data_IF_287553629443
#
_entry.id   IF_287553629443
#
_cell.length_a   1.000
_cell.length_b   1.000
_cell.length_c   1.000
_cell.angle_alpha   90.00
_cell.angle_beta   90.00
_cell.angle_gamma   90.00
#
_symmetry.space_group_name_H-M   'P 1'
#
loop_
_entity.id
_entity.type
_entity.pdbx_description
1 polymer ?
#
# COMPACT_ATOMS: atom_id res chain seq x y z
N UNK A 1 -28.47 2.18 -13.85
CA UNK A 1 -27.18 2.84 -13.15
C UNK A 1 -26.60 4.26 -12.08
N UNK A 2 -28.40 4.37 -11.50
CA UNK A 2 -28.25 6.21 -11.62
C UNK A 2 -28.21 6.12 -9.72
N UNK A 3 -28.40 4.99 -9.40
CA UNK A 3 -28.83 4.46 -7.73
C UNK A 3 -27.52 4.49 -6.37
N UNK A 4 -26.42 3.88 -7.45
CA UNK A 4 -25.45 3.69 -7.07
C UNK A 4 -24.33 4.58 -6.56
N UNK A 5 -24.36 5.11 -7.87
CA UNK A 5 -23.74 6.40 -7.93
C UNK A 5 -23.56 7.73 -6.93
N UNK A 6 -25.10 7.87 -7.00
CA UNK A 6 -25.88 8.97 -5.69
C UNK A 6 -25.41 8.61 -4.16
N UNK A 7 -25.62 7.07 -3.90
CA UNK A 7 -24.67 6.75 -2.42
C UNK A 7 -23.72 6.94 -2.19
N UNK A 8 -22.83 6.94 -3.34
CA UNK A 8 -21.23 7.26 -2.81
C UNK A 8 -20.72 8.69 -2.67
N UNK A 9 -21.41 9.57 -3.43
CA UNK A 9 -21.50 11.09 -3.32
C UNK A 9 -21.97 11.49 -2.21
N UNK A 10 -22.77 10.60 -1.59
CA UNK A 10 -23.50 10.84 0.06
C UNK A 10 -22.74 10.36 0.82
N UNK A 11 -21.82 9.63 1.17
CA UNK A 11 -21.26 8.93 1.87
C UNK A 11 -19.76 9.97 2.21
N UNK A 12 -19.60 10.53 1.10
CA UNK A 12 -18.11 11.65 1.10
C UNK A 12 -18.35 12.62 2.49
N UNK A 13 -20.23 13.16 2.15
CA UNK A 13 -20.39 14.10 2.85
C UNK A 13 -20.64 14.17 4.82
N UNK A 14 -20.97 12.47 4.50
CA UNK A 14 -21.42 12.51 6.27
C UNK A 14 -20.66 11.35 6.73
N UNK A 15 -20.29 11.89 7.59
CA UNK A 15 -19.12 11.26 8.75
C UNK A 15 -19.58 10.50 9.56
N UNK A 16 -19.32 9.28 9.95
CA UNK A 16 -19.81 8.45 10.81
C UNK A 16 -18.99 8.32 12.20
N UNK A 17 -19.41 8.25 13.26
CA UNK A 17 -18.57 7.48 14.63
C UNK A 17 -17.58 6.24 13.95
N UNK A 18 -16.75 6.42 14.65
CA UNK A 18 -15.75 5.32 14.77
C UNK A 18 -15.35 4.45 15.94
N UNK A 19 -14.71 3.38 15.90
CA UNK A 19 -14.14 2.90 17.17
C UNK A 19 -12.54 2.40 17.03
N UNK A 20 -11.76 2.54 18.18
CA UNK A 20 -9.86 2.49 17.49
C UNK A 20 -9.91 1.36 18.98
N UNK A 21 -9.30 0.09 17.96
CA UNK A 21 -8.91 -0.60 18.89
C UNK A 21 -7.51 -1.38 18.13
N UNK A 22 -6.55 -1.68 18.96
CA UNK A 22 -5.54 -2.80 18.43
C UNK A 22 -5.46 -4.07 18.79
N UNK A 23 -5.42 -5.05 17.96
CA UNK A 23 -5.76 -6.55 17.62
C UNK A 23 -4.59 -7.21 17.57
N UNK A 24 -4.06 -8.16 18.32
CA UNK A 24 -3.31 -9.14 17.46
C UNK A 24 -3.91 -9.78 16.47
N UNK A 25 -2.94 -9.64 15.46
CA UNK A 25 -3.46 -10.86 14.34
C UNK A 25 -2.23 -11.67 13.74
N UNK A 26 -0.73 -11.48 14.33
CA UNK A 26 0.06 -12.22 14.22
C UNK A 26 0.87 -12.53 15.65
N UNK A 27 1.02 -13.43 15.17
CA UNK A 27 2.69 -14.30 16.38
C UNK A 27 4.07 -14.33 15.99
N UNK A 28 5.35 -14.19 16.12
CA UNK A 28 6.56 -14.80 16.10
C UNK A 28 7.34 -14.90 16.99
N UNK A 29 7.28 -15.97 17.77
CA UNK A 29 7.90 -16.36 19.29
C UNK A 29 6.90 -15.45 19.88
N UNK A 30 7.87 -14.75 20.91
CA UNK A 30 7.19 -14.13 22.01
C UNK A 30 6.58 -12.45 21.57
N UNK A 31 7.29 -12.35 20.38
CA UNK A 31 6.94 -11.18 19.40
C UNK A 31 5.64 -10.78 18.63
N UNK A 32 4.35 -10.17 19.27
CA UNK A 32 3.08 -9.94 19.00
C UNK A 32 2.98 -8.97 17.92
N UNK A 33 2.44 -8.75 16.55
CA UNK A 33 2.56 -8.21 15.36
C UNK A 33 1.02 -7.79 15.41
N UNK A 34 0.30 -6.53 15.91
CA UNK A 34 -0.35 -5.93 16.17
C UNK A 34 -0.69 -4.77 15.12
N UNK A 35 -2.80 -5.14 14.33
CA UNK A 35 -3.38 -4.28 14.08
C UNK A 35 -4.06 -3.22 14.88
N UNK A 36 -3.75 -2.19 14.24
CA UNK A 36 -5.14 -0.95 14.89
C UNK A 36 -6.11 -0.66 14.05
N UNK A 37 -7.37 -1.39 14.74
CA UNK A 37 -8.64 -1.28 13.32
C UNK A 37 -9.51 -0.01 13.77
N UNK A 38 -9.51 0.70 12.62
CA UNK A 38 -10.54 1.84 12.83
C UNK A 38 -11.36 1.36 12.27
N UNK A 39 -13.47 1.34 13.01
CA UNK A 39 -14.58 0.73 12.86
C UNK A 39 -15.17 1.36 12.65
N UNK A 40 -15.87 1.85 11.42
CA UNK A 40 -16.99 2.62 11.27
C UNK A 40 -17.47 1.93 12.30
N UNK A 41 -18.77 3.01 13.06
CA UNK A 41 -19.95 2.49 13.66
C UNK A 41 -21.56 2.15 12.88
N UNK A 42 -21.88 1.56 12.75
CA UNK A 42 -23.36 1.24 11.70
C UNK A 42 -23.34 -0.25 11.36
N UNK A 43 -24.15 -0.71 10.64
CA UNK A 43 -24.88 -2.00 10.18
C UNK A 43 -23.33 -2.43 9.09
N UNK A 44 -22.69 -1.72 8.71
CA UNK A 44 -21.94 -2.37 7.33
C UNK A 44 -22.59 -3.27 6.21
N UNK A 45 -22.00 -4.09 5.41
CA UNK A 45 -20.77 -4.53 5.46
C UNK A 45 -20.17 -2.89 4.66
N UNK A 46 -19.03 -3.12 5.73
CA UNK A 46 -17.96 -1.52 5.13
C UNK A 46 -16.90 -2.41 3.97
N UNK A 47 -16.14 -0.93 2.61
CA UNK A 47 -15.37 -1.65 2.41
C UNK A 47 -14.30 -1.54 3.63
N UNK A 48 -12.96 -2.38 3.36
CA UNK A 48 -11.57 -2.59 4.20
C UNK A 48 -10.26 -2.27 3.60
N UNK A 49 -9.49 -1.78 4.20
CA UNK A 49 -8.60 -1.79 3.45
C UNK A 49 -7.35 -2.45 4.80
N UNK A 50 -6.27 -2.71 4.33
CA UNK A 50 -5.48 -3.44 4.72
C UNK A 50 -4.43 -2.47 4.59
N UNK A 51 -3.72 -1.23 5.57
CA UNK A 51 -2.74 -0.69 5.42
C UNK A 51 -1.25 -0.62 6.02
N UNK A 52 -0.68 -0.40 5.00
CA UNK A 52 0.99 -0.58 4.99
C UNK A 52 1.52 0.34 4.98
N UNK A 53 2.35 0.91 6.44
CA UNK A 53 3.25 1.66 6.79
C UNK A 53 4.17 1.55 5.49
N UNK A 54 4.79 3.33 5.47
CA UNK A 54 6.04 3.62 4.99
C UNK A 54 7.42 3.50 5.62
N UNK A 55 8.50 4.15 5.74
CA UNK A 55 9.46 3.65 6.55
C UNK A 55 11.02 3.48 5.45
N UNK A 56 11.17 3.50 4.20
CA UNK A 56 11.59 2.28 3.97
C UNK A 56 12.40 0.99 4.03
N UNK A 57 11.26 0.63 4.44
CA UNK A 57 11.63 -1.07 4.60
C UNK A 57 11.87 -0.97 6.35
N UNK A 58 12.31 0.06 7.01
CA UNK A 58 13.06 -0.23 7.98
C UNK A 58 12.69 0.70 9.29
N UNK A 59 11.38 1.94 8.92
CA UNK A 59 10.95 2.29 10.00
C UNK A 59 9.85 2.22 10.24
N UNK A 60 8.76 2.95 11.57
CA UNK A 60 7.06 2.85 11.49
C UNK A 60 6.86 1.67 12.09
N UNK A 61 5.57 2.35 12.43
CA UNK A 61 4.84 1.38 12.82
C UNK A 61 2.86 1.27 12.60
N UNK A 62 2.14 0.74 13.06
CA UNK A 62 0.54 0.68 13.14
C UNK A 62 0.17 2.36 13.30
N UNK A 63 0.66 3.03 14.31
CA UNK A 63 0.30 4.70 14.42
C UNK A 63 0.28 5.27 13.25
N UNK A 64 1.33 5.12 12.42
CA UNK A 64 2.24 6.30 11.48
C UNK A 64 0.53 6.32 10.59
N UNK A 65 0.48 7.54 10.09
CA UNK A 65 -0.46 7.68 9.04
C UNK A 65 -1.99 7.70 9.62
N UNK A 66 -1.85 7.99 11.13
CA UNK A 66 -3.26 7.78 11.74
C UNK A 66 -4.48 8.38 11.15
N UNK A 67 -4.16 10.19 10.61
CA UNK A 67 -4.97 10.78 10.26
C UNK A 67 -5.54 10.18 9.15
N UNK A 68 -4.99 9.74 8.45
CA UNK A 68 -5.74 9.15 7.03
C UNK A 68 -6.99 7.95 7.86
N UNK A 69 -6.59 6.88 8.70
CA UNK A 69 -7.28 5.97 9.00
C UNK A 69 -8.23 6.56 9.65
N UNK A 70 -8.47 7.35 10.34
CA UNK A 70 -9.43 8.08 11.27
C UNK A 70 -10.39 8.55 9.88
N UNK A 71 -9.87 9.28 8.67
CA UNK A 71 -10.45 10.36 7.83
C UNK A 71 -10.74 8.84 7.21
N UNK A 72 -10.19 7.88 6.58
CA UNK A 72 -11.43 6.64 5.83
C UNK A 72 -12.50 5.85 7.26
N UNK A 73 -12.06 5.78 7.91
CA UNK A 73 -13.30 5.33 9.40
C UNK A 73 -14.24 6.15 8.97
N UNK A 74 -14.52 7.28 9.82
CA UNK A 74 -15.69 8.56 9.54
C UNK A 74 -15.83 8.37 7.95
N UNK A 75 -15.29 7.97 7.36
CA UNK A 75 -16.54 8.14 6.04
C UNK A 75 -16.51 6.55 5.54
N UNK A 76 -16.63 6.03 6.53
CA UNK A 76 -17.21 4.29 6.34
C UNK A 76 -16.28 3.16 5.65
N UNK A 77 -15.07 3.53 5.93
CA UNK A 77 -14.08 2.34 5.71
C UNK A 77 -13.13 2.07 6.34
N UNK A 78 -12.82 0.54 6.86
CA UNK A 78 -12.71 0.03 7.90
C UNK A 78 -10.84 0.12 7.70
N UNK A 79 -10.32 0.45 8.49
CA UNK A 79 -8.75 0.44 8.00
C UNK A 79 -7.86 -0.53 9.28
N UNK A 80 -7.38 -1.47 8.64
CA UNK A 80 -6.16 -2.39 9.65
C UNK A 80 -4.79 -1.81 9.78
N UNK A 81 -4.81 -0.74 10.38
CA UNK A 81 -3.10 0.07 10.14
C UNK A 81 -2.07 -1.12 10.61
N UNK A 82 -1.10 -1.87 10.35
CA UNK A 82 -0.54 -3.01 10.22
C UNK A 82 1.12 -2.89 11.05
N UNK A 83 1.01 -3.69 12.10
CA UNK A 83 3.03 -3.78 12.34
C UNK A 83 3.10 -4.61 12.02
N UNK A 84 4.28 -5.43 10.90
CA UNK A 84 4.80 -6.04 10.17
C UNK A 84 6.70 -6.47 10.78
N UNK A 85 7.17 -7.31 10.42
CA UNK A 85 8.13 -7.76 10.62
C UNK A 85 9.35 -6.71 9.30
N UNK A 86 10.02 -6.15 9.46
CA UNK A 86 10.43 -5.03 9.01
C UNK A 86 12.09 -5.35 9.09
N UNK A 87 12.95 -4.24 8.41
CA UNK A 87 14.61 -3.92 8.73
C UNK A 87 15.33 -5.39 8.83
N UNK A 88 16.55 -4.75 9.10
CA UNK A 88 17.46 -5.66 9.31
C UNK A 88 17.43 -6.95 9.98
N UNK A 89 16.69 -6.73 10.92
CA UNK A 89 16.33 -8.03 11.51
C UNK A 89 15.27 -9.56 10.76
N UNK A 90 14.86 -8.62 10.43
CA UNK A 90 13.23 -9.16 9.60
C UNK A 90 13.91 -8.92 7.53
N UNK A 91 14.75 -9.04 7.21
CA UNK A 91 15.05 -8.64 5.80
C UNK A 91 13.60 -9.15 4.55
N UNK A 92 13.63 -8.88 3.56
CA UNK A 92 13.07 -9.84 2.48
C UNK A 92 13.37 -11.08 2.68
N UNK A 93 11.81 -11.71 2.43
CA UNK A 93 10.76 -11.19 1.96
C UNK A 93 9.50 -11.22 3.13
N UNK A 94 10.35 -11.14 4.36
CA UNK A 94 9.42 -11.00 5.95
C UNK A 94 8.01 -10.00 5.81
N UNK A 95 8.68 -9.28 5.73
CA UNK A 95 7.14 -7.62 5.52
C UNK A 95 6.11 -8.42 4.68
N UNK A 96 6.33 -9.50 3.35
CA UNK A 96 5.43 -9.69 2.51
C UNK A 96 4.59 -10.58 3.12
N UNK A 97 5.04 -11.27 4.23
CA UNK A 97 4.52 -13.14 4.43
C UNK A 97 3.45 -12.48 5.30
N UNK A 98 4.14 -11.55 6.50
CA UNK A 98 3.19 -10.73 7.35
C UNK A 98 1.78 -10.00 6.75
N UNK A 99 2.14 -8.91 5.52
CA UNK A 99 0.73 -8.27 5.02
C UNK A 99 -0.13 -9.53 4.37
N UNK A 100 0.56 -10.56 3.51
CA UNK A 100 0.04 -11.57 3.18
C UNK A 100 -1.04 -12.38 3.82
N UNK A 101 -0.65 -12.70 5.36
CA UNK A 101 -1.29 -13.10 6.14
C UNK A 101 -2.54 -12.49 6.67
N UNK A 102 -2.19 -10.95 7.04
CA UNK A 102 -2.80 -10.17 7.49
C UNK A 102 -4.06 -9.81 6.99
N UNK A 103 -4.23 -10.03 4.87
CA UNK A 103 -5.24 -10.04 4.00
C UNK A 103 -5.82 -10.90 4.31
N UNK A 104 -5.06 -12.28 4.50
CA UNK A 104 -5.88 -13.41 4.68
C UNK A 104 -6.68 -13.69 5.88
N UNK A 105 -6.40 -12.84 7.43
CA UNK A 105 -6.47 -13.38 8.46
C UNK A 105 -7.69 -12.22 8.66
N UNK A 106 -7.89 -10.96 8.05
CA UNK A 106 -9.02 -10.06 7.75
C UNK A 106 -10.28 -10.67 6.95
N UNK A 107 -9.92 -11.14 6.02
CA UNK A 107 -11.02 -12.23 5.27
C UNK A 107 -11.88 -13.14 6.33
N UNK A 108 -10.74 -14.08 6.92
CA UNK A 108 -11.49 -14.79 7.71
C UNK A 108 -11.97 -14.84 8.58
N UNK A 109 -12.10 -13.39 9.16
CA UNK A 109 -13.04 -12.42 10.60
C UNK A 109 -13.41 -11.28 9.65
N UNK A 110 -13.53 -11.41 8.27
CA UNK A 110 -14.46 -10.19 7.62
C UNK A 110 -15.73 -10.24 8.53
N UNK A 111 -16.58 -10.38 9.02
CA UNK A 111 -18.02 -10.83 9.60
C UNK A 111 -17.75 -9.82 10.83
N UNK A 112 -16.76 -10.35 11.83
CA UNK A 112 -16.09 -9.62 13.36
C UNK A 112 -16.09 -8.13 12.92
N UNK A 113 -15.19 -7.76 11.52
CA UNK A 113 -15.48 -6.07 11.99
C UNK A 113 -16.94 -5.78 10.16
N UNK A 114 -17.38 -6.29 10.23
CA UNK A 114 -18.53 -5.79 9.51
C UNK A 114 -18.08 -5.02 8.48
N UNK A 115 -17.22 -6.49 7.35
CA UNK A 115 -16.60 -6.15 6.11
C UNK A 115 -16.82 -7.93 5.12
N UNK A 116 -16.45 -7.51 3.87
CA UNK A 116 -16.89 -9.04 3.36
C UNK A 116 -15.35 -9.37 2.56
N UNK A 117 -14.81 -10.69 2.33
CA UNK A 117 -13.62 -10.79 1.99
C UNK A 117 -13.39 -9.75 0.45
N UNK A 118 -14.70 -9.78 -0.47
CA UNK A 118 -14.42 -9.58 -1.91
C UNK A 118 -14.31 -7.40 -1.26
N UNK A 119 -14.46 -7.14 0.07
CA UNK A 119 -14.94 -5.77 0.01
C UNK A 119 -12.99 -5.43 0.35
N UNK A 120 -12.55 -6.56 0.38
CA UNK A 120 -10.99 -5.92 1.27
C UNK A 120 -10.07 -5.97 0.35
N UNK A 121 -9.50 -4.12 0.50
CA UNK A 121 -8.18 -3.47 -0.58
C UNK A 121 -6.83 -3.59 0.30
N UNK A 122 -5.69 -3.56 -0.13
CA UNK A 122 -4.46 -3.21 0.39
C UNK A 122 -4.76 -1.70 0.05
N UNK A 123 -3.67 -0.68 1.19
CA UNK A 123 -3.19 0.66 0.81
C UNK A 123 -2.15 0.52 1.58
N UNK A 124 -0.79 1.20 1.06
CA UNK A 124 0.47 1.79 1.41
C UNK A 124 0.53 3.37 0.94
N UNK A 125 1.95 3.74 1.80
CA UNK A 125 2.41 4.69 1.58
C UNK A 125 3.93 4.58 1.13
N UNK A 126 4.73 4.92 0.14
CA UNK A 126 6.19 5.06 -0.04
C UNK A 126 6.80 3.60 -0.12
N UNK A 127 7.42 3.09 1.03
CA UNK A 127 7.68 1.59 1.04
C UNK A 127 6.45 0.61 1.51
N UNK A 128 5.79 1.19 2.05
CA UNK A 128 4.07 0.54 2.18
C UNK A 128 3.21 0.24 0.68
N UNK A 129 3.95 1.09 0.21
CA UNK A 129 2.48 1.20 -1.45
C UNK A 129 3.48 0.23 -2.12
N UNK A 130 4.95 -0.34 -1.61
CA UNK A 130 5.94 -0.83 -2.86
C UNK A 130 5.02 -2.45 -2.12
N UNK A 131 5.14 -2.40 -1.07
CA UNK A 131 4.61 -4.02 -0.45
C UNK A 131 3.48 -4.22 -0.64
N UNK A 132 2.60 -3.20 -0.86
CA UNK A 132 1.08 -2.91 -0.81
C UNK A 132 0.48 -3.47 -2.17
N UNK A 133 1.49 -2.86 -3.16
CA UNK A 133 1.44 -3.71 -4.29
C UNK A 133 2.21 -5.23 -5.10
N UNK A 134 3.00 -5.09 -4.27
CA UNK A 134 3.31 -6.84 -4.43
C UNK A 134 2.79 -7.89 -3.99
N UNK A 135 2.43 -7.64 -2.93
CA UNK A 135 1.43 -9.17 -2.03
C UNK A 135 0.23 -8.69 -3.59
N UNK A 136 -0.28 -7.64 -3.75
CA UNK A 136 -1.67 -7.49 -4.33
C UNK A 136 -1.34 -8.23 -5.73
N UNK A 137 0.16 -7.80 -6.39
CA UNK A 137 0.44 -8.60 -7.62
C UNK A 137 0.64 -10.05 -7.41
N UNK A 138 1.43 -10.56 -6.71
CA UNK A 138 1.65 -11.72 -6.61
C UNK A 138 1.15 -12.91 -4.94
N UNK A 139 -0.46 -13.00 -4.86
CA UNK A 139 -1.02 -12.58 -3.51
C UNK A 139 -1.45 -14.45 -3.38
N UNK A 140 -0.58 -15.29 -4.58
CA UNK A 140 -0.15 -16.56 -4.21
C UNK A 140 0.76 -17.24 -4.44
N UNK A 141 1.78 -16.37 -4.34
CA UNK A 141 3.45 -16.74 -4.19
C UNK A 141 3.75 -17.34 -2.68
N UNK A 142 4.43 -18.94 -3.33
CA UNK A 142 4.36 -19.22 -2.16
C UNK A 142 5.10 -18.62 -1.13
N UNK A 143 6.27 -17.91 -1.43
CA UNK A 143 7.24 -17.44 -0.18
C UNK A 143 6.66 -16.31 0.32
N UNK A 144 5.18 -16.36 -0.03
CA UNK A 144 4.35 -14.68 0.61
C UNK A 144 3.74 -15.02 1.67
N UNK A 145 2.55 -16.50 0.75
CA UNK A 145 1.94 -17.34 1.34
C UNK A 145 2.26 -18.38 2.59
N UNK A 146 3.49 -17.94 2.81
CA UNK A 146 4.34 -19.41 3.86
C UNK A 146 3.82 -19.15 5.36
N UNK A 147 2.82 -18.07 6.04
CA UNK A 147 2.58 -18.51 6.80
C UNK A 147 1.08 -19.14 7.08
N UNK A 148 0.49 -20.23 7.45
CA UNK A 148 -0.48 -20.97 7.13
C UNK A 148 -1.61 -20.17 8.61
N UNK A 149 -2.69 -20.24 7.93
CA UNK A 149 -3.70 -19.69 8.72
C UNK A 149 -4.38 -21.00 9.87
N UNK A 150 -4.91 -20.79 10.76
CA UNK A 150 -5.35 -21.62 11.87
C UNK A 150 -5.84 -23.22 11.63
N UNK A 151 -5.56 -24.31 11.51
CA UNK A 151 -5.68 -25.52 11.41
C UNK A 151 -7.31 -25.17 11.38
N UNK A 152 -8.21 -25.84 10.56
CA UNK A 152 -9.75 -26.09 10.27
C UNK A 152 -10.20 -24.72 9.59
N UNK A 153 -9.37 -23.45 9.60
CA UNK A 153 -9.90 -22.37 8.99
C UNK A 153 -10.31 -22.34 7.65
N UNK A 154 -11.27 -22.07 7.04
CA UNK A 154 -11.45 -21.70 5.97
C UNK A 154 -10.49 -21.39 4.93
N UNK A 155 -10.02 -22.12 3.96
CA UNK A 155 -9.46 -21.48 2.96
C UNK A 155 -9.36 -20.02 2.49
N UNK A 156 -8.33 -19.12 2.64
CA UNK A 156 -8.23 -17.84 1.87
C UNK A 156 -7.17 -17.40 1.54
N UNK A 157 -6.86 -17.00 0.49
CA UNK A 157 -5.73 -16.63 -0.54
C UNK A 157 -5.31 -14.92 -0.36
N UNK A 158 -4.56 -14.29 -0.70
CA UNK A 158 -4.06 -13.02 -0.61
C UNK A 158 -4.62 -12.34 -1.56
N UNK A 159 -5.32 -12.59 -2.76
CA UNK A 159 -6.38 -12.02 -3.53
C UNK A 159 -6.79 -10.46 -3.15
N UNK A 160 -7.21 -9.57 -3.56
CA UNK A 160 -7.95 -7.80 -2.83
C UNK A 160 -8.70 -7.16 -4.32
N UNK A 161 -9.82 -6.60 -4.14
CA UNK A 161 -10.56 -6.07 -5.00
C UNK A 161 -9.82 -4.70 -5.33
N UNK A 162 -9.34 -4.20 -4.44
CA UNK A 162 -8.23 -2.40 -5.00
C UNK A 162 -6.86 -2.10 -4.25
N UNK A 163 -6.28 -1.46 -4.99
CA UNK A 163 -4.84 -1.46 -4.28
C UNK A 163 -4.92 0.53 -4.34
N UNK A 164 -4.64 1.22 -3.21
CA UNK A 164 -4.34 2.48 -2.91
C UNK A 164 -3.28 2.99 -2.53
N UNK A 165 -2.29 3.36 -3.35
CA UNK A 165 -0.92 4.12 -3.05
C UNK A 165 -0.88 5.27 -3.34
N UNK A 166 0.06 5.90 -1.88
CA UNK A 166 0.64 7.33 -1.90
C UNK A 166 2.26 7.26 -2.48
N UNK A 167 2.51 7.68 -3.47
CA UNK A 167 3.71 7.79 -3.62
C UNK A 167 4.68 6.61 -3.40
N UNK A 168 4.21 5.66 -3.94
CA UNK A 168 5.22 4.34 -3.87
C UNK A 168 6.58 4.17 -3.96
N UNK A 169 7.08 3.13 -3.41
CA UNK A 169 8.60 3.03 -4.11
C UNK A 169 8.48 1.61 -5.10
N UNK A 170 8.03 1.62 -6.25
CA UNK A 170 7.14 0.89 -7.20
C UNK A 170 8.12 -0.06 -7.89
N UNK A 171 9.34 0.74 -7.64
CA UNK A 171 11.19 0.08 -8.76
C UNK A 171 11.68 0.06 -7.11
N UNK A 172 12.08 -0.86 -6.03
CA UNK A 172 13.33 -0.41 -5.18
C UNK A 172 14.95 -0.82 -5.83
N UNK A 173 14.72 -1.31 -6.80
CA UNK A 173 16.00 -1.14 -7.48
C UNK A 173 16.74 -0.28 -8.26
N UNK A 174 15.70 0.52 -9.11
CA UNK A 174 15.89 2.11 -9.62
C UNK A 174 15.77 2.68 -8.71
N UNK A 175 15.13 2.82 -7.59
CA UNK A 175 15.22 3.76 -6.58
C UNK A 175 16.68 3.70 -5.82
N UNK A 176 17.59 2.67 -5.81
CA UNK A 176 18.52 2.54 -5.20
C UNK A 176 19.84 2.84 -6.14
N UNK A 177 19.62 2.73 -6.99
CA UNK A 177 20.27 3.08 -8.03
C UNK A 177 20.60 4.78 -8.26
N UNK A 178 19.32 5.08 -8.20
CA UNK A 178 19.10 6.51 -8.85
C UNK A 178 20.10 7.33 -7.39
N UNK A 179 19.51 6.53 -5.90
CA UNK A 179 20.16 7.22 -4.86
C UNK A 179 21.75 7.37 -4.61
N UNK A 180 22.04 5.97 -5.39
CA UNK A 180 23.83 6.02 -5.55
C UNK A 180 24.46 7.21 -6.93
N UNK A 181 23.89 7.29 -7.82
CA UNK A 181 23.70 8.25 -8.88
C UNK A 181 23.63 9.71 -8.14
N UNK A 182 22.96 10.30 -7.51
CA UNK A 182 22.71 11.43 -6.45
C UNK A 182 23.86 11.70 -5.41
N UNK A 183 24.09 10.47 -4.83
CA UNK A 183 25.66 10.70 -4.04
C UNK A 183 26.68 11.03 -4.89
N UNK A 184 26.49 10.28 -5.69
CA UNK A 184 28.03 10.21 -7.11
C UNK A 184 28.27 11.92 -7.48
N UNK A 185 27.06 12.51 -7.29
CA UNK A 185 27.17 13.60 -7.81
C UNK A 185 27.95 14.64 -7.07
N UNK A 186 28.31 16.27 -7.99
CA UNK A 186 28.73 17.28 -7.37
C UNK A 186 27.56 17.96 -6.57
N UNK A 187 28.19 18.11 -5.55
CA UNK A 187 27.38 19.24 -3.89
C UNK A 187 26.04 17.67 -3.51
N UNK A 188 26.63 15.89 -3.43
CA UNK A 188 25.03 15.22 -3.21
C UNK A 188 24.33 15.91 -1.93
N UNK A 189 22.95 15.70 -2.39
CA UNK A 189 21.99 16.05 -1.19
C UNK A 189 22.15 15.10 0.19
N UNK A 190 21.71 15.02 1.12
CA UNK A 190 22.25 14.23 2.68
C UNK A 190 21.18 12.85 2.14
N UNK A 191 19.89 13.04 1.77
CA UNK A 191 18.78 12.22 1.82
C UNK A 191 19.63 10.65 0.81
N UNK A 192 20.38 10.77 0.10
CA UNK A 192 20.66 9.03 -0.58
C UNK A 192 21.38 8.58 0.63
N UNK A 193 21.82 9.21 1.19
CA UNK A 193 22.75 8.30 2.54
C UNK A 193 21.98 6.82 3.34
N UNK A 194 20.92 7.87 4.21
CA UNK A 194 19.36 6.85 4.69
C UNK A 194 18.97 6.45 3.40
N UNK A 195 18.84 6.18 2.40
CA UNK A 195 18.03 5.50 1.90
C UNK A 195 18.77 4.05 1.05
N UNK A 196 19.98 4.52 1.02
CA UNK A 196 21.13 3.40 0.47
C UNK A 196 21.44 2.25 1.63
N UNK A 197 22.01 2.83 2.77
CA UNK A 197 22.06 2.20 3.96
C UNK A 197 20.43 1.29 4.25
N UNK A 198 18.92 1.99 4.15
CA UNK A 198 17.89 0.98 4.32
C UNK A 198 17.76 -0.13 3.52
N UNK A 199 18.32 -0.07 2.09
CA UNK A 199 18.09 -0.81 1.02
C UNK A 199 18.92 -1.67 0.93
N UNK A 200 20.11 -1.79 1.67
CA UNK A 200 21.24 -2.51 1.93
C UNK A 200 21.01 -3.29 2.92
N UNK A 201 20.25 -2.88 3.95
CA UNK A 201 19.49 -3.21 5.08
C UNK A 201 18.61 -4.44 5.09
N UNK A 202 17.18 -3.91 4.35
CA UNK A 202 15.93 -4.80 4.41
C UNK A 202 16.00 -6.07 2.98
N UNK A 203 16.77 -5.16 2.15
CA UNK A 203 16.84 -5.84 0.58
C UNK A 203 18.37 -7.38 0.60
N UNK A 204 19.48 -6.78 1.46
CA UNK A 204 20.49 -7.61 1.44
C UNK A 204 21.45 -7.61 -0.15
N UNK A 205 20.82 -7.55 -1.15
CA UNK A 205 20.98 -7.44 -2.41
C UNK A 205 20.70 -6.84 -3.37
N UNK A 206 20.58 -6.06 -4.63
CA UNK A 206 20.47 -5.86 -5.67
C UNK A 206 19.72 -7.42 -6.80
N UNK A 207 20.00 -8.32 -6.39
CA UNK A 207 18.86 -9.29 -7.05
C UNK A 207 17.77 -9.38 -6.24
N UNK A 208 17.40 -9.24 -5.05
CA UNK A 208 16.61 -9.53 -4.12
C UNK A 208 15.62 -7.75 -4.33
N UNK A 209 16.40 -7.23 -4.90
CA UNK A 209 15.89 -5.99 -4.93
C UNK A 209 14.96 -6.11 -6.42
N UNK A 210 15.71 -6.55 -7.44
CA UNK A 210 14.93 -6.94 -8.63
C UNK A 210 13.95 -8.05 -8.69
N UNK A 211 13.83 -8.99 -7.58
CA UNK A 211 13.19 -9.76 -7.37
C UNK A 211 12.04 -9.58 -7.17
N UNK A 212 12.04 -8.60 -6.13
CA UNK A 212 10.41 -7.88 -5.39
C UNK A 212 10.43 -6.84 -5.85
N UNK A 213 10.42 -6.69 -7.21
CA UNK A 213 9.95 -5.64 -8.01
C UNK A 213 8.52 -5.54 -8.83
N UNK A 214 7.90 -4.72 -8.12
CA UNK A 214 6.62 -4.71 -9.35
C UNK A 214 6.74 -4.07 -10.44
N UNK A 215 7.54 -3.21 -11.17
CA UNK A 215 7.74 -2.37 -12.03
C UNK A 215 8.25 -3.79 -12.72
N UNK A 216 9.44 -4.28 -12.55
CA UNK A 216 10.76 -5.14 -13.20
C UNK A 216 9.25 -6.28 -13.18
N UNK A 217 8.95 -6.81 -12.78
CA UNK A 217 7.60 -7.80 -13.03
C UNK A 217 6.88 -7.80 -13.93
N UNK A 218 6.19 -6.54 -14.21
CA UNK A 218 5.71 -6.78 -15.47
C UNK A 218 6.32 -6.26 -16.53
N UNK A 219 7.58 -5.74 -16.69
CA UNK A 219 8.53 -5.67 -17.72
C UNK A 219 8.97 -6.85 -18.24
N UNK A 220 9.38 -8.00 -17.17
CA UNK A 220 9.46 -9.05 -17.64
C UNK A 220 8.22 -10.18 -18.37
N UNK A 221 7.17 -9.39 -18.22
CA UNK A 221 5.74 -10.29 -18.66
C UNK A 221 5.39 -11.39 -17.36
N UNK A 222 5.47 -11.51 -16.49
CA UNK A 222 5.40 -12.10 -15.16
C UNK A 222 3.82 -12.42 -15.27
N UNK A 223 3.25 -13.29 -15.12
CA UNK A 223 1.57 -13.44 -14.71
C UNK A 223 1.49 -12.92 -13.32
N UNK A 224 0.93 -11.63 -13.22
CA UNK A 224 0.56 -11.02 -11.89
C UNK A 224 -0.76 -10.82 -11.85
N UNK A 225 -1.21 -10.71 -11.07
CA UNK A 225 -2.33 -10.40 -10.65
C UNK A 225 -2.32 -8.64 -10.85
N UNK A 226 -3.43 -7.81 -11.51
CA UNK A 226 -3.94 -6.64 -11.68
C UNK A 226 -5.19 -5.69 -11.29
N UNK A 227 -5.20 -5.99 -9.80
CA UNK A 227 -6.60 -5.93 -9.35
C UNK A 227 -6.52 -4.03 -9.45
N UNK A 228 -8.10 -3.38 -9.51
CA UNK A 228 -8.13 -1.89 -9.67
C UNK A 228 -7.56 -1.18 -8.93
N UNK A 229 -6.26 -0.39 -9.17
CA UNK A 229 -5.73 0.61 -8.34
C UNK A 229 -5.54 2.20 -8.73
N UNK A 230 -5.22 2.65 -7.49
CA UNK A 230 -4.91 4.32 -8.00
C UNK A 230 -3.74 4.91 -7.22
N UNK A 231 -3.26 5.90 -7.41
CA UNK A 231 -1.59 5.94 -7.80
C UNK A 231 -2.04 7.62 -7.23
N UNK A 232 -1.48 8.31 -5.95
CA UNK A 232 -1.38 9.63 -5.24
C UNK A 232 0.20 9.43 -5.26
N UNK A 233 0.44 10.74 -6.14
CA UNK A 233 1.95 11.56 -6.14
C UNK A 233 2.25 13.25 -5.79
N UNK A 234 3.12 13.29 -5.12
CA UNK A 234 3.19 14.38 -4.80
C UNK A 234 4.14 15.02 -5.93
N UNK A 235 3.67 16.52 -6.64
CA UNK A 235 4.70 17.17 -7.19
C UNK A 235 5.70 17.84 -6.73
N UNK A 236 6.64 17.41 -7.33
CA UNK A 236 8.45 17.83 -7.21
C UNK A 236 9.16 16.26 -6.18
N UNK A 237 8.51 15.92 -6.12
CA UNK A 237 8.86 14.46 -5.02
C UNK A 237 10.00 14.04 -5.81
N UNK A 238 11.03 14.25 -5.55
CA UNK A 238 12.03 14.11 -6.37
C UNK A 238 12.75 12.52 -5.80
N UNK A 239 11.96 11.79 -4.67
CA UNK A 239 12.56 10.61 -4.10
C UNK A 239 11.70 9.68 -4.60
N UNK A 240 10.75 9.53 -5.03
CA UNK A 240 9.81 8.58 -5.28
C UNK A 240 9.36 8.97 -6.87
N UNK A 241 9.31 10.46 -7.90
CA UNK A 241 8.88 10.84 -9.01
C UNK A 241 10.48 11.63 -9.68
N UNK A 242 11.22 10.07 -10.04
CA UNK A 242 12.08 10.34 -10.78
C UNK A 242 12.16 9.56 -12.17
N UNK A 243 12.99 10.09 -13.08
CA UNK A 243 13.22 9.50 -14.52
C UNK A 243 14.50 8.37 -14.01
N UNK A 244 13.99 7.22 -14.47
CA UNK A 244 14.65 5.79 -14.22
C UNK A 244 16.38 6.21 -15.14
N UNK A 245 17.53 6.73 -15.25
CA UNK A 245 18.38 6.60 -16.14
C UNK A 245 18.96 5.54 -16.57
N UNK A 246 18.33 4.05 -16.36
CA UNK A 246 19.12 2.78 -16.86
C UNK A 246 17.46 2.21 -17.01
N UNK A 247 16.33 2.97 -17.95
CA UNK A 247 15.09 2.91 -18.40
C UNK A 247 15.22 3.69 -19.93
N UNK A 248 15.13 3.17 -20.97
CA UNK A 248 14.42 3.65 -22.11
C UNK A 248 13.08 4.55 -22.10
N UNK A 249 12.41 4.40 -21.39
CA UNK A 249 10.80 5.05 -20.78
C UNK A 249 10.90 6.20 -20.76
N UNK A 250 10.66 6.94 -21.82
CA UNK A 250 10.70 8.51 -22.16
C UNK A 250 10.39 9.30 -20.45
N UNK A 251 9.37 8.74 -19.62
CA UNK A 251 8.62 9.81 -18.12
C UNK A 251 9.52 9.07 -17.20
N UNK A 252 9.17 9.04 -16.16
CA UNK A 252 9.25 9.07 -15.07
C UNK A 252 8.71 7.77 -14.31
N UNK A 253 9.30 7.39 -12.86
CA UNK A 253 9.04 6.17 -12.79
C UNK A 253 7.26 5.76 -12.42
N UNK A 254 6.74 6.75 -11.93
CA UNK A 254 4.82 6.68 -11.79
C UNK A 254 4.52 6.69 -13.34
N UNK A 255 4.85 7.24 -14.31
CA UNK A 255 4.28 7.19 -15.96
C UNK A 255 4.65 5.71 -16.26
N UNK A 256 6.04 5.19 -15.83
CA UNK A 256 6.32 4.13 -16.61
C UNK A 256 5.88 2.96 -15.87
N UNK A 257 5.24 2.49 -14.82
CA UNK A 257 4.63 1.75 -13.70
C UNK A 257 3.37 1.66 -14.60
N UNK A 258 2.48 2.83 -14.55
CA UNK A 258 1.40 2.95 -15.11
C UNK A 258 0.61 2.58 -16.72
N UNK A 259 1.90 2.77 -17.21
CA UNK A 259 1.53 2.00 -18.55
C UNK A 259 2.00 0.68 -18.63
N UNK A 260 3.30 0.06 -18.39
CA UNK A 260 3.15 -1.23 -18.43
C UNK A 260 2.07 -2.27 -17.33
N UNK A 261 1.17 -1.40 -16.09
CA UNK A 261 -0.08 -1.98 -15.80
C UNK A 261 -0.73 -2.15 -16.48
N UNK A 262 -1.40 -0.83 -17.33
CA UNK A 262 -2.67 -1.10 -18.23
C UNK A 262 -2.37 -2.01 -19.42
N UNK A 263 -0.71 -2.44 -19.69
CA UNK A 263 -0.18 -3.07 -21.16
C UNK A 263 -0.39 -4.24 -20.03
N UNK A 264 -0.61 -4.64 -18.78
CA UNK A 264 -0.70 -5.83 -18.72
C UNK A 264 -2.18 -6.57 -18.18
N UNK A 265 -2.97 -5.48 -18.90
CA UNK A 265 -4.91 -5.34 -18.36
C UNK A 265 -5.03 -4.96 -17.50
N UNK A 266 -4.38 -4.41 -16.58
CA UNK A 266 -4.81 -3.41 -15.23
C UNK A 266 -5.17 -2.07 -15.60
N UNK A 267 -6.36 -1.69 -14.74
CA UNK A 267 -6.98 -0.65 -14.45
C UNK A 267 -6.13 0.00 -13.70
N UNK A 268 -5.59 1.75 -13.68
CA UNK A 268 -4.91 2.08 -13.20
C UNK A 268 -4.88 3.83 -13.07
N UNK A 269 -5.43 4.58 -11.85
CA UNK A 269 -5.45 5.74 -12.07
C UNK A 269 -4.08 6.59 -11.52
N UNK A 270 -3.33 7.66 -12.04
CA UNK A 270 -2.56 8.27 -11.53
C UNK A 270 -2.91 9.73 -11.43
N UNK A 271 -2.84 10.33 -10.12
CA UNK A 271 -3.10 11.39 -9.63
C UNK A 271 -1.98 12.29 -8.84
N UNK A 272 -1.73 13.01 -10.23
CA UNK A 272 -0.39 14.43 -9.32
C UNK A 272 -1.04 15.40 -8.15
N UNK A 273 -0.64 15.49 -7.05
CA UNK A 273 -1.35 16.48 -5.91
C UNK A 273 -0.26 17.73 -6.00
N UNK A 274 -0.77 18.68 -6.28
CA UNK A 274 0.14 20.21 -5.42
C UNK A 274 0.88 20.18 -3.62
N UNK A 275 1.28 18.90 -3.95
CA UNK A 275 2.07 18.45 -2.45
C UNK A 275 3.67 18.89 -2.38
N UNK A 276 3.84 19.73 -1.50
CA UNK A 276 5.41 19.89 -1.32
C UNK A 276 5.73 18.93 -0.08
N UNK A 277 6.82 17.68 -0.09
CA UNK A 277 7.03 16.79 0.05
C UNK A 277 8.43 17.07 0.90
N UNK A 278 9.18 17.83 0.07
CA UNK A 278 10.77 18.49 0.69
C UNK A 278 10.81 18.92 1.93
N UNK A 279 9.87 19.89 2.15
CA UNK A 279 10.15 20.52 3.54
C UNK A 279 10.37 20.01 4.67
N UNK A 280 10.39 18.56 5.07
CA UNK A 280 10.65 17.68 5.85
C UNK A 280 9.33 18.41 7.08
N UNK A 281 8.58 19.33 6.81
CA UNK A 281 6.87 19.20 7.25
C UNK A 281 6.01 18.43 7.58
N UNK A 282 5.30 18.28 8.50
CA UNK A 282 4.02 17.71 8.71
C UNK A 282 2.99 18.49 7.61
N UNK A 283 2.49 17.39 6.82
CA UNK A 283 1.51 17.58 5.57
C UNK A 283 0.93 18.35 5.99
N UNK A 284 0.61 19.34 4.70
CA UNK A 284 -0.59 20.64 4.91
C UNK A 284 -2.01 20.03 5.18
N UNK A 285 -2.66 19.62 6.01
CA UNK A 285 -3.96 19.05 6.06
C UNK A 285 -4.68 19.74 5.61
N UNK A 286 -4.62 20.72 4.96
CA UNK A 286 -5.74 21.30 3.72
C UNK A 286 -5.41 20.52 2.03
N UNK A 287 -4.01 20.26 2.26
CA UNK A 287 -4.03 19.35 0.58
C UNK A 287 -4.21 18.02 1.28
N UNK A 288 -3.94 17.72 2.11
CA UNK A 288 -4.18 16.02 2.52
C UNK A 288 -5.79 15.65 2.94
N UNK A 289 -7.07 16.66 3.17
CA UNK A 289 -8.07 15.89 3.05
C UNK A 289 -8.55 16.03 1.61
N UNK A 290 -8.13 16.58 0.57
CA UNK A 290 -8.25 16.59 -0.19
C UNK A 290 -7.66 15.09 -0.98
N UNK A 291 -7.03 15.09 -1.15
CA UNK A 291 -6.31 13.27 -1.10
C UNK A 291 -7.41 11.94 -0.69
N UNK A 292 -7.43 12.14 0.73
CA UNK A 292 -8.16 11.47 1.06
C UNK A 292 -9.73 11.40 0.76
N UNK A 293 -10.29 12.74 0.78
CA UNK A 293 -11.43 12.24 -0.50
C UNK A 293 -11.33 12.14 -1.54
N UNK A 294 -10.43 11.95 -2.25
CA UNK A 294 -10.32 11.25 -3.51
C UNK A 294 -10.02 9.57 -3.23
N UNK A 295 -9.66 8.96 -2.36
CA UNK A 295 -9.32 8.08 -2.13
C UNK A 295 -10.70 7.19 -1.79
N UNK A 296 -11.52 8.19 -0.93
CA UNK A 296 -12.84 7.32 -0.50
C UNK A 296 -14.00 7.49 -1.63
N UNK A 297 -13.83 8.49 -2.19
CA UNK A 297 -14.34 8.68 -3.65
C UNK A 297 -14.31 7.42 -4.56
N UNK A 298 -12.99 7.41 -4.81
CA UNK A 298 -12.38 5.93 -5.58
C UNK A 298 -12.56 4.72 -5.21
N UNK A 299 -12.43 4.29 -3.73
CA UNK A 299 -12.56 3.05 -3.34
C UNK A 299 -14.50 3.13 -3.40
N UNK A 300 -15.31 4.30 -3.44
CA UNK A 300 -16.64 3.77 -3.47
C UNK A 300 -16.97 3.60 -4.99
N UNK A 301 -15.93 3.90 -6.21
CA UNK A 301 -16.61 3.35 -7.18
C UNK A 301 -15.99 2.14 -7.86
N UNK A 302 -15.03 1.93 -7.26
CA UNK A 302 -14.30 0.30 -7.48
C UNK A 302 -13.90 -0.83 -6.52
N UNK A 303 -14.31 -0.40 -4.94
CA UNK A 303 -14.52 -1.45 -4.01
C UNK A 303 -16.18 -1.96 -3.85
N UNK A 304 -17.22 -2.42 -4.91
CA UNK A 304 -18.66 -2.10 -4.48
C UNK A 304 -18.81 -3.49 -4.52
N UNK A 305 -19.92 -3.78 -3.70
CA UNK A 305 -20.88 -5.23 -3.10
C UNK A 305 -20.95 -5.19 -4.84
N UNK A 306 -20.17 -6.08 -5.23
CA UNK A 306 -21.10 -7.14 -6.71
C UNK A 306 -22.70 -7.36 -6.51
N UNK A 307 -23.24 -6.76 -6.78
CA UNK A 307 -24.59 -7.51 -7.14
C UNK A 307 -24.67 -8.98 -7.72
N UNK A 308 -24.23 -10.07 -7.25
CA UNK A 308 -23.98 -11.27 -7.81
C UNK A 308 -26.18 -11.89 -7.72
#
# INVERSE_FOLDING_TARGET
MTTVALDVQNRAAKTTEYDVEDIEYLRHGDKPLLARVFKPRGNGPFPALVEVHGGAWCLSDRKTEHLRHEFMAAHGIVSFALDFRSGETDPYPASLQDINFAVRFVKLHASEFKTRPQLIGLSGQSSGGHLAMLVAMRPHDPRYAAIALPPGAPAHDATVGAVVMSWPVINPLGRYRHAKRALAGVNPAEWPKSIIARHDSYWRSEANMAEGNPMLALERGEKVQTPPAVWFQGGGDTLHDYKDADSDFPGNEPQRFVANYRKAGGEIELHYLDMDRHAGHAPDLSKTGDMFGRMVEWLGRNVTLGVG
#
